data_IF_560087904767
#
_entry.id   IF_560087904767
#
_cell.length_a   1.000
_cell.length_b   1.000
_cell.length_c   1.000
_cell.angle_alpha   90.00
_cell.angle_beta   90.00
_cell.angle_gamma   90.00
#
_symmetry.space_group_name_H-M   'P 1'
#
loop_
_entity.id
_entity.type
_entity.pdbx_description
1 polymer ?
#
# COMPACT_ATOMS: atom_id res chain seq x y z
N UNK A 1 10.65 19.00 8.82
CA UNK A 1 9.94 18.49 8.14
C UNK A 1 10.06 18.89 6.46
N UNK A 2 10.09 18.38 5.27
CA UNK A 2 10.18 19.10 4.01
C UNK A 2 8.83 18.83 3.56
N UNK A 3 8.73 20.38 2.97
CA UNK A 3 7.57 20.73 2.31
C UNK A 3 7.64 20.66 0.89
N UNK A 4 6.75 19.88 0.20
CA UNK A 4 7.10 19.61 -1.11
C UNK A 4 5.66 19.75 -1.76
N UNK A 5 5.69 20.26 -2.95
CA UNK A 5 4.53 20.34 -4.01
C UNK A 5 4.56 18.91 -4.64
N UNK A 6 3.23 17.96 -4.09
CA UNK A 6 3.09 17.16 -4.49
C UNK A 6 1.63 16.43 -4.99
N UNK A 7 1.43 17.08 -6.50
CA UNK A 7 -0.23 16.64 -6.76
C UNK A 7 -0.61 14.92 -6.76
N UNK A 8 -1.43 14.62 -5.78
CA UNK A 8 -2.10 13.44 -5.92
C UNK A 8 -2.90 12.86 -6.53
N UNK A 9 -3.23 11.60 -6.61
CA UNK A 9 -4.24 10.94 -7.91
C UNK A 9 -5.02 10.03 -7.44
N UNK A 10 -6.33 9.82 -7.25
CA UNK A 10 -7.16 8.83 -7.13
C UNK A 10 -6.30 7.43 -7.32
N UNK A 11 -6.23 6.08 -7.01
CA UNK A 11 -6.38 4.81 -7.35
C UNK A 11 -7.05 4.18 -6.78
N UNK A 12 -7.69 3.43 -7.60
CA UNK A 12 -8.82 2.37 -6.68
C UNK A 12 -8.80 0.85 -7.43
N UNK A 13 -8.97 0.26 -6.53
CA UNK A 13 -9.34 -1.10 -7.14
C UNK A 13 -10.67 -1.69 -6.44
N UNK A 14 -11.20 -2.96 -6.45
CA UNK A 14 -12.47 -3.17 -6.10
C UNK A 14 -12.45 -3.73 -4.62
N UNK A 15 -11.15 -4.51 -4.21
CA UNK A 15 -11.26 -4.91 -2.95
C UNK A 15 -10.42 -3.79 -1.90
N UNK A 16 -9.58 -2.80 -2.82
CA UNK A 16 -9.16 -1.81 -2.11
C UNK A 16 -9.09 -0.73 -1.45
N UNK A 17 -9.04 0.00 -0.59
CA UNK A 17 -9.68 1.04 -0.54
C UNK A 17 -9.70 2.41 -1.35
N UNK A 18 -9.90 3.74 -1.45
CA UNK A 18 -9.38 4.67 -2.28
C UNK A 18 -8.12 4.94 -1.89
N UNK A 19 -6.93 5.47 -2.45
CA UNK A 19 -5.85 5.33 -2.18
C UNK A 19 -5.04 6.63 -3.03
N UNK A 20 -4.39 7.33 -2.73
CA UNK A 20 -4.02 8.92 -3.23
C UNK A 20 -2.95 8.72 -3.36
N UNK A 21 -1.91 8.83 -4.77
CA UNK A 21 -0.64 8.69 -4.90
C UNK A 21 -0.18 10.07 -5.86
N UNK A 22 0.97 10.35 -5.52
CA UNK A 22 1.44 11.48 -6.57
C UNK A 22 3.40 11.59 -6.32
N UNK A 23 3.82 11.89 -7.29
CA UNK A 23 5.05 11.73 -7.36
C UNK A 23 5.74 13.06 -7.44
N UNK A 24 6.74 12.93 -6.70
CA UNK A 24 7.32 14.44 -6.31
C UNK A 24 8.14 14.66 -7.90
N UNK A 25 7.77 15.98 -8.27
CA UNK A 25 8.66 16.57 -9.71
C UNK A 25 9.72 16.50 -9.41
N UNK A 26 10.36 16.59 -8.23
CA UNK A 26 12.00 16.98 -7.51
C UNK A 26 12.75 15.92 -7.95
N UNK A 27 12.49 14.60 -7.60
CA UNK A 27 13.31 13.44 -7.13
C UNK A 27 12.78 12.13 -8.19
N UNK A 28 11.60 12.13 -8.61
CA UNK A 28 10.08 11.12 -9.15
C UNK A 28 10.04 9.67 -7.77
N UNK A 29 10.37 10.15 -6.61
CA UNK A 29 9.52 10.13 -5.43
C UNK A 29 8.37 9.67 -5.68
N UNK A 30 7.47 8.88 -5.25
CA UNK A 30 6.39 8.28 -4.96
C UNK A 30 5.55 8.60 -3.71
N UNK A 31 4.70 9.52 -2.96
CA UNK A 31 4.06 9.69 -1.89
C UNK A 31 2.24 9.14 -1.66
N UNK A 32 1.96 9.01 -0.80
CA UNK A 32 1.08 8.27 -0.57
C UNK A 32 0.06 9.36 0.50
N UNK A 33 -1.02 9.96 0.27
CA UNK A 33 -2.03 10.69 0.84
C UNK A 33 -2.13 10.31 2.46
N UNK A 34 -1.51 10.34 3.39
CA UNK A 34 -1.84 10.11 4.90
C UNK A 34 -3.49 10.29 5.49
N UNK A 35 -3.24 11.85 5.22
CA UNK A 35 -3.92 12.74 6.05
C UNK A 35 -5.57 12.74 4.96
N UNK A 36 -5.58 12.37 3.80
CA UNK A 36 -6.89 11.96 3.05
C UNK A 36 -7.57 10.87 3.23
N UNK A 37 -6.55 9.82 3.63
CA UNK A 37 -6.59 8.40 3.86
C UNK A 37 -7.58 8.44 5.38
N UNK A 38 -6.60 8.91 6.54
CA UNK A 38 -7.39 8.94 7.66
C UNK A 38 -8.63 9.85 7.51
N UNK A 39 -8.95 10.73 7.13
CA UNK A 39 -10.14 11.58 6.80
C UNK A 39 -11.03 10.71 6.11
N UNK A 40 -11.02 9.78 5.25
CA UNK A 40 -11.75 9.12 4.53
C UNK A 40 -12.21 7.55 5.17
N UNK A 41 -11.51 7.28 5.27
CA UNK A 41 -11.52 5.50 5.71
C UNK A 41 -11.02 5.29 7.47
N UNK A 42 -10.15 6.08 8.34
CA UNK A 42 -9.79 6.22 9.12
C UNK A 42 -10.99 7.25 10.18
N UNK A 43 -10.04 7.35 11.69
CA UNK A 43 -10.82 8.29 12.66
C UNK A 43 -10.08 9.47 13.16
N UNK A 44 -10.32 10.59 12.73
CA UNK A 44 -8.72 11.81 13.17
C UNK A 44 -8.58 11.81 14.65
N UNK A 45 -9.39 11.52 15.24
CA UNK A 45 -9.08 11.72 16.59
C UNK A 45 -8.51 10.26 17.68
N UNK A 46 -8.50 9.14 16.69
CA UNK A 46 -7.89 7.84 17.22
C UNK A 46 -6.64 7.89 16.49
N UNK A 47 -6.71 8.02 14.94
CA UNK A 47 -5.38 7.69 13.60
C UNK A 47 -4.38 8.97 13.50
N UNK A 48 -3.03 9.07 13.56
CA UNK A 48 -2.42 9.80 12.88
C UNK A 48 -1.05 9.48 12.83
N UNK A 49 -0.62 10.14 12.12
CA UNK A 49 1.14 9.82 11.08
C UNK A 49 2.05 9.81 12.42
N UNK A 50 1.74 10.14 13.36
CA UNK A 50 2.91 9.84 14.28
C UNK A 50 2.45 8.79 15.68
N UNK A 51 1.72 8.65 15.65
CA UNK A 51 1.33 7.48 16.49
C UNK A 51 1.49 5.69 15.29
N UNK A 52 0.84 5.86 14.03
CA UNK A 52 1.55 4.86 12.96
C UNK A 52 3.21 4.90 13.38
N UNK A 53 4.21 6.33 13.35
CA UNK A 53 5.58 5.72 13.63
C UNK A 53 5.87 5.44 14.35
N UNK A 54 4.76 5.44 15.86
CA UNK A 54 5.55 4.97 17.06
C UNK A 54 5.00 3.65 16.97
N UNK A 55 4.09 2.98 16.74
CA UNK A 55 2.82 1.76 16.79
C UNK A 55 4.10 0.63 15.94
N UNK A 56 4.48 1.42 14.80
CA UNK A 56 5.28 0.70 13.74
C UNK A 56 6.16 0.64 13.71
N UNK A 57 7.25 1.15 14.58
CA UNK A 57 8.47 1.67 14.09
C UNK A 57 9.47 0.62 13.87
N UNK A 58 9.30 -0.68 14.62
CA UNK A 58 10.16 -1.71 13.76
C UNK A 58 9.86 -1.91 12.21
N UNK A 59 8.40 -2.06 11.97
CA UNK A 59 8.57 -2.41 10.58
C UNK A 59 9.24 -1.21 9.79
N UNK A 60 9.02 0.19 10.09
CA UNK A 60 8.86 1.11 9.39
C UNK A 60 10.81 1.17 9.42
N UNK A 61 11.32 0.79 10.13
CA UNK A 61 12.85 0.74 10.24
C UNK A 61 13.43 -0.53 9.11
N UNK A 62 12.90 -1.39 9.57
CA UNK A 62 13.02 -2.57 8.71
C UNK A 62 13.11 -2.39 6.87
N UNK A 63 11.77 -1.42 6.22
CA UNK A 63 11.22 -1.18 4.75
C UNK A 63 12.01 0.04 4.88
N UNK A 64 12.75 1.01 5.62
CA UNK A 64 13.12 1.73 5.44
C UNK A 64 14.61 1.53 4.55
N UNK A 65 15.71 0.55 5.45
CA UNK A 65 16.65 0.18 5.43
C UNK A 65 16.56 -0.69 4.10
N UNK A 66 15.79 -1.56 3.72
CA UNK A 66 15.17 -1.96 2.32
C UNK A 66 15.23 -1.19 1.52
N UNK A 67 14.79 -0.47 1.18
CA UNK A 67 14.66 0.91 0.31
C UNK A 67 16.13 1.82 0.18
N UNK A 68 16.46 2.29 1.38
CA UNK A 68 17.10 2.57 1.93
C UNK A 68 16.89 4.87 1.81
N UNK A 69 15.77 4.98 2.38
CA UNK A 69 15.30 5.87 2.22
C UNK A 69 15.19 6.61 3.70
N UNK A 70 15.58 8.06 3.02
CA UNK A 70 15.93 8.91 3.80
C UNK A 70 15.09 9.14 4.89
N UNK A 71 15.40 9.22 6.74
CA UNK A 71 14.13 9.95 7.57
C UNK A 71 13.73 11.07 7.30
N UNK A 72 14.37 12.20 6.54
CA UNK A 72 13.71 13.67 6.22
C UNK A 72 12.74 13.48 5.10
N UNK A 73 12.69 12.45 4.30
CA UNK A 73 11.89 12.12 3.06
C UNK A 73 10.86 11.03 2.84
N UNK A 74 10.36 10.22 4.33
CA UNK A 74 9.65 9.66 4.61
C UNK A 74 8.54 10.02 5.19
N UNK A 75 8.28 11.44 5.70
CA UNK A 75 7.14 11.68 5.88
C UNK A 75 7.54 13.51 5.18
N UNK A 76 6.25 14.21 4.54
CA UNK A 76 6.81 15.68 4.04
C UNK A 76 5.75 16.20 4.12
N UNK A 77 5.29 17.13 4.08
CA UNK A 77 3.90 18.27 3.82
C UNK A 77 3.69 18.29 2.74
N UNK A 78 2.54 18.54 1.95
CA UNK A 78 2.44 19.09 0.49
C UNK A 78 1.97 20.31 0.86
N UNK A 79 2.46 21.27 -0.21
CA UNK A 79 1.94 22.58 0.04
C UNK A 79 0.17 23.15 -0.83
N UNK A 80 0.12 22.80 -1.44
CA UNK A 80 -1.58 22.97 -1.49
C UNK A 80 -2.23 22.40 -0.57
N UNK A 81 -2.68 21.42 -0.56
CA UNK A 81 -3.13 20.94 0.33
C UNK A 81 -3.11 21.05 2.11
N UNK A 82 -1.55 21.16 2.68
CA UNK A 82 -1.16 20.97 3.84
C UNK A 82 -1.29 19.41 4.14
N UNK A 83 -1.43 18.19 3.56
CA UNK A 83 -2.06 16.61 4.61
C UNK A 83 -0.25 16.79 4.24
N UNK A 84 -0.01 15.56 5.15
CA UNK A 84 0.78 14.48 5.55
C UNK A 84 1.14 13.51 4.44
N UNK A 85 1.93 13.11 3.33
CA UNK A 85 2.24 12.53 2.71
C UNK A 85 2.98 11.48 3.05
N UNK A 86 3.37 9.93 2.77
CA UNK A 86 4.09 8.91 3.00
C UNK A 86 5.03 8.81 1.90
N UNK A 87 5.90 7.95 1.96
CA UNK A 87 6.45 7.46 1.29
C UNK A 87 5.84 6.17 0.84
N UNK A 88 5.93 5.88 -0.59
CA UNK A 88 4.86 4.87 -1.42
C UNK A 88 5.23 3.03 -0.14
N UNK A 89 6.07 2.75 0.26
CA UNK A 89 6.71 2.01 0.84
C UNK A 89 6.45 1.68 2.25
N UNK A 90 5.80 2.61 2.72
CA UNK A 90 4.84 2.59 3.49
C UNK A 90 3.26 2.72 3.87
N UNK A 91 2.69 2.71 2.70
CA UNK A 91 1.39 2.70 2.40
C UNK A 91 0.95 1.89 2.59
N UNK A 92 0.96 0.44 2.29
CA UNK A 92 -0.26 -0.65 2.69
C UNK A 92 0.14 -0.58 4.58
N UNK A 93 1.41 -0.31 4.68
CA UNK A 93 1.65 -0.93 6.16
C UNK A 93 0.46 0.75 6.81
N UNK A 94 0.24 1.48 6.23
CA UNK A 94 -0.69 3.09 7.14
C UNK A 94 -2.13 2.49 6.76
N UNK A 95 -2.26 1.63 5.47
CA UNK A 95 -3.83 1.01 5.17
C UNK A 95 -3.57 0.19 6.73
N UNK A 96 -3.25 -0.78 6.62
CA UNK A 96 -3.60 -1.50 7.63
C UNK A 96 -3.45 -0.87 8.86
N UNK A 97 -2.87 -0.05 9.51
CA UNK A 97 -2.73 0.56 10.89
C UNK A 97 -3.92 1.29 10.60
N UNK A 98 -4.63 1.70 10.34
CA UNK A 98 -6.11 2.46 9.77
C UNK A 98 -7.53 1.18 9.85
N UNK A 99 -7.08 0.16 9.14
CA UNK A 99 -8.07 -0.79 8.38
C UNK A 99 -7.61 -1.89 9.04
N UNK A 100 -8.03 -2.42 9.86
CA UNK A 100 -7.73 -4.19 10.11
C UNK A 100 -8.16 -5.22 9.16
N UNK A 101 -9.40 -4.88 9.34
CA UNK A 101 -10.20 -5.42 7.47
C UNK A 101 -9.46 -5.84 7.00
N UNK A 102 -8.92 -5.05 6.06
CA UNK A 102 -7.96 -4.78 5.16
C UNK A 102 -6.80 -5.71 5.31
N UNK A 103 -5.87 -5.35 6.42
CA UNK A 103 -4.64 -5.86 6.99
C UNK A 103 -5.15 -7.72 7.06
N UNK A 104 -6.02 -7.74 7.71
CA UNK A 104 -6.64 -9.16 7.82
C UNK A 104 -6.62 -10.06 6.58
N UNK A 105 -7.43 -9.50 5.74
CA UNK A 105 -7.31 -9.50 3.86
C UNK A 105 -5.88 -9.85 3.14
N UNK A 106 -5.36 -9.02 3.45
CA UNK A 106 -4.10 -9.16 2.72
C UNK A 106 -3.04 -9.99 3.73
N UNK A 107 -3.23 -9.90 5.30
CA UNK A 107 -2.30 -11.63 5.54
C UNK A 107 -2.85 -12.54 5.17
N UNK A 108 -4.38 -12.91 4.59
CA UNK A 108 -4.69 -14.08 4.35
C UNK A 108 -4.61 -14.00 2.92
N UNK A 109 -4.10 -13.32 2.30
CA UNK A 109 -3.59 -13.49 0.74
C UNK A 109 -2.11 -13.61 1.15
N UNK A 110 -1.51 -13.60 1.67
CA UNK A 110 -0.03 -13.98 2.11
C UNK A 110 -0.02 -15.10 2.12
N UNK A 111 -1.17 -15.64 2.95
CA UNK A 111 -1.31 -17.25 3.31
C UNK A 111 -1.05 -18.09 2.33
N UNK A 112 -2.38 -17.67 1.32
CA UNK A 112 -2.06 -18.62 0.24
C UNK A 112 -0.84 -18.44 -0.78
N UNK A 113 -0.30 -17.45 -0.98
CA UNK A 113 1.39 -17.28 -1.57
C UNK A 113 1.94 -18.19 -0.77
N UNK A 114 2.28 -18.23 0.21
CA UNK A 114 2.58 -19.23 1.00
C UNK A 114 2.61 -20.89 0.92
N UNK A 115 1.60 -21.36 0.74
CA UNK A 115 0.53 -22.37 0.71
C UNK A 115 0.47 -23.19 -0.54
N UNK A 116 -0.16 -22.65 -1.57
CA UNK A 116 -0.56 -22.57 -2.97
C UNK A 116 0.43 -22.06 -3.68
N UNK A 117 1.52 -21.17 -3.37
CA UNK A 117 2.54 -20.71 -4.39
C UNK A 117 2.11 -19.55 -5.22
N UNK A 118 0.51 -19.39 -5.02
CA UNK A 118 -0.10 -17.94 -6.05
C UNK A 118 -1.31 -17.71 -5.06
N UNK A 119 -1.25 -16.19 -5.23
CA UNK A 119 -2.84 -15.67 -4.53
C UNK A 119 -3.12 -15.04 -5.79
N UNK A 120 -4.65 -14.68 -5.90
CA UNK A 120 -5.36 -14.02 -6.66
C UNK A 120 -6.57 -13.21 -6.30
N UNK A 121 -6.58 -11.96 -6.62
CA UNK A 121 -7.90 -11.17 -5.71
C UNK A 121 -9.46 -11.83 -6.43
N UNK A 122 -9.86 -11.11 -5.58
CA UNK A 122 -11.27 -11.38 -5.69
C UNK A 122 -12.18 -10.60 -7.09
N UNK A 123 -11.62 -9.57 -7.26
CA UNK A 123 -11.51 -8.51 -8.62
C UNK A 123 -11.15 -9.49 -9.92
N UNK A 124 -9.50 -9.89 -9.69
CA UNK A 124 -8.66 -10.61 -10.86
C UNK A 124 -9.85 -12.03 -10.87
N UNK A 125 -10.41 -13.10 -9.89
CA UNK A 125 -10.93 -14.29 -9.93
C UNK A 125 -12.48 -13.37 -11.24
N UNK A 126 -13.06 -12.69 -10.78
CA UNK A 126 -14.35 -12.01 -11.73
C UNK A 126 -14.24 -11.94 -12.89
N UNK A 127 -12.60 -11.02 -12.95
CA UNK A 127 -11.92 -10.54 -14.26
C UNK A 127 -11.63 -11.50 -15.43
N UNK A 128 -10.60 -12.96 -14.37
CA UNK A 128 -9.99 -14.18 -14.79
C UNK A 128 -11.68 -14.73 -15.34
N UNK A 129 -12.76 -14.64 -14.82
CA UNK A 129 -13.82 -15.51 -15.71
C UNK A 129 -14.09 -15.38 -17.02
N UNK A 130 -14.32 -13.81 -17.22
CA UNK A 130 -14.32 -12.75 -18.87
C UNK A 130 -12.99 -13.40 -19.59
N UNK A 131 -12.11 -13.11 -18.99
CA UNK A 131 -10.66 -13.86 -19.74
C UNK A 131 -10.41 -15.39 -19.93
N UNK A 132 -9.77 -15.69 -20.72
CA UNK A 132 -9.24 -17.51 -20.89
C UNK A 132 -8.26 -18.47 -20.24
N UNK A 133 -8.13 -17.66 -18.93
CA UNK A 133 -7.59 -18.17 -18.11
C UNK A 133 -8.23 -19.14 -16.45
N UNK A 134 -8.31 -20.04 -16.91
CA UNK A 134 -9.27 -20.77 -15.15
C UNK A 134 -7.93 -20.91 -14.41
N UNK A 135 -8.62 -20.88 -12.76
CA UNK A 135 -7.85 -21.54 -11.88
C UNK A 135 -6.82 -22.36 -11.94
N UNK A 136 -6.90 -23.24 -12.37
CA UNK A 136 -6.51 -24.62 -12.97
C UNK A 136 -5.29 -24.23 -13.71
N UNK A 137 -5.47 -23.42 -14.86
CA UNK A 137 -4.74 -23.04 -15.54
C UNK A 137 -3.25 -22.12 -15.29
N UNK A 138 -3.80 -21.33 -14.10
CA UNK A 138 -2.81 -20.59 -13.19
C UNK A 138 -1.80 -21.55 -11.97
N UNK A 139 -2.70 -22.03 -11.69
CA UNK A 139 -1.83 -23.33 -10.84
C UNK A 139 -0.78 -24.19 -12.02
N UNK A 140 -1.52 -24.42 -12.70
CA UNK A 140 -0.40 -25.25 -13.69
C UNK A 140 0.75 -24.44 -14.42
N UNK A 141 0.39 -23.09 -14.57
CA UNK A 141 1.73 -21.89 -14.97
C UNK A 141 2.88 -22.08 -13.90
N UNK A 142 2.47 -21.92 -12.50
CA UNK A 142 2.90 -21.60 -11.18
C UNK A 142 4.11 -22.83 -10.90
N UNK A 143 3.59 -23.76 -11.17
CA UNK A 143 4.12 -25.27 -11.03
C UNK A 143 4.73 -25.50 -11.84
N UNK A 144 4.92 -24.88 -13.47
CA UNK A 144 6.01 -24.79 -14.36
C UNK A 144 7.01 -24.40 -14.06
N UNK A 145 6.87 -23.07 -13.74
CA UNK A 145 7.69 -22.31 -13.11
C UNK A 145 8.94 -22.64 -12.08
N UNK A 146 8.13 -23.05 -11.32
CA UNK A 146 8.75 -24.16 -10.02
C UNK A 146 9.82 -25.48 -10.25
N UNK A 147 9.40 -25.36 -11.68
CA UNK A 147 10.31 -26.97 -12.31
C UNK A 147 11.72 -26.39 -12.66
N UNK A 148 11.48 -25.41 -13.27
CA UNK A 148 13.09 -24.59 -13.89
C UNK A 148 13.83 -23.96 -12.99
#
# INVERSE_FOLDING_TARGET
>A
MKVKKVPCRTIRYREFPELLFGESPDNGSVYFDATHFIRSQGDERRHNVQEFRIAFHHWITALTGMYSIDKDDLVIRDVSSGHLLIDECLALLFVVYIDSEFGAYMLERISELLIDGFSVSDSWLVMGAGNRFTIEELTKNVKSNEKE
#
